data_IF_599448875907
#
_entry.id   IF_599448875907
#
_cell.length_a   1.000
_cell.length_b   1.000
_cell.length_c   1.000
_cell.angle_alpha   90.00
_cell.angle_beta   90.00
_cell.angle_gamma   90.00
#
_symmetry.space_group_name_H-M   'P 1'
#
loop_
_entity.id
_entity.type
_entity.pdbx_description
1 polymer ?
#
# COMPACT_ATOMS: atom_id res chain seq x y z
N UNK A 1 -6.08 38.46 30.44
CA UNK A 1 -5.99 39.07 29.45
C UNK A 1 -4.57 39.38 29.15
N UNK A 2 -4.51 38.85 28.02
CA UNK A 2 -3.44 38.82 26.87
C UNK A 2 -3.29 38.55 25.44
N UNK A 3 -3.74 40.00 24.61
CA UNK A 3 -4.22 40.00 23.25
C UNK A 3 -2.58 39.76 22.48
N UNK A 4 -2.14 38.90 22.07
CA UNK A 4 -1.00 39.24 21.07
C UNK A 4 -1.63 39.68 19.70
N UNK A 5 -1.52 40.90 19.32
CA UNK A 5 -1.62 41.84 18.15
C UNK A 5 -0.30 41.03 17.30
N UNK A 6 -0.37 40.66 15.72
CA UNK A 6 0.49 40.21 14.93
C UNK A 6 0.78 40.86 13.96
N UNK A 7 1.58 41.83 13.62
CA UNK A 7 1.52 43.00 12.45
C UNK A 7 1.82 41.87 11.35
N UNK A 8 0.46 42.52 10.02
CA UNK A 8 0.74 41.71 9.17
C UNK A 8 1.32 42.81 8.16
N UNK A 9 2.77 42.45 7.79
CA UNK A 9 3.47 42.87 6.34
C UNK A 9 3.34 42.83 5.05
N UNK A 10 2.65 43.68 4.71
CA UNK A 10 2.42 43.68 3.08
C UNK A 10 3.15 43.54 2.26
N UNK A 11 3.73 42.42 1.75
CA UNK A 11 4.49 42.01 0.45
C UNK A 11 3.90 42.24 -0.72
N UNK A 12 3.59 43.17 -1.31
CA UNK A 12 3.24 42.92 -2.88
C UNK A 12 4.31 42.63 -3.48
N UNK A 13 4.42 41.45 -4.03
CA UNK A 13 5.13 40.73 -4.79
C UNK A 13 4.71 41.32 -6.76
N UNK A 14 5.06 42.53 -6.86
CA UNK A 14 5.14 42.62 -8.39
C UNK A 14 5.90 41.70 -9.42
N UNK A 15 5.29 40.64 -9.97
CA UNK A 15 6.38 40.35 -11.08
C UNK A 15 6.25 41.42 -12.21
N UNK A 16 7.67 42.38 -12.04
CA UNK A 16 7.59 43.35 -13.25
C UNK A 16 8.31 42.44 -14.16
N UNK A 17 7.52 42.31 -15.49
CA UNK A 17 8.39 41.70 -17.03
C UNK A 17 8.86 43.01 -17.20
N UNK A 18 10.05 43.26 -16.64
CA UNK A 18 11.11 44.17 -17.39
C UNK A 18 11.43 43.62 -18.74
N UNK A 19 10.75 44.71 -20.20
CA UNK A 19 10.98 44.26 -21.32
C UNK A 19 12.96 44.49 -21.10
N UNK A 20 13.40 43.67 -21.45
CA UNK A 20 14.64 44.15 -22.33
C UNK A 20 14.91 45.23 -23.00
N UNK A 21 15.99 46.45 -22.29
CA UNK A 21 15.74 47.79 -22.92
C UNK A 21 15.79 47.85 -23.97
N UNK A 22 14.57 48.45 -24.65
CA UNK A 22 14.46 49.05 -26.06
C UNK A 22 12.99 49.63 -26.15
N UNK A 23 12.95 50.81 -25.49
CA UNK A 23 11.65 51.57 -25.98
C UNK A 23 10.30 51.59 -26.09
N UNK A 24 9.70 51.33 -24.91
CA UNK A 24 8.45 51.33 -24.95
C UNK A 24 7.47 52.89 -24.36
N UNK A 25 6.16 53.43 -24.84
CA UNK A 25 6.01 54.85 -24.25
C UNK A 25 5.84 54.67 -23.06
N UNK A 26 5.55 55.47 -21.82
CA UNK A 26 5.31 55.10 -20.50
C UNK A 26 3.85 55.59 -19.78
N UNK A 27 2.93 55.33 -21.30
CA UNK A 27 1.38 55.50 -21.05
C UNK A 27 0.82 54.41 -20.75
N UNK A 28 1.19 53.22 -20.99
CA UNK A 28 0.48 52.12 -21.04
C UNK A 28 0.26 51.54 -19.49
N UNK A 29 1.40 51.98 -18.70
CA UNK A 29 1.39 51.05 -17.25
C UNK A 29 0.49 51.79 -15.96
N UNK A 30 -0.78 52.44 -16.58
CA UNK A 30 -1.50 52.38 -15.75
C UNK A 30 -2.69 51.81 -15.64
N UNK A 31 -2.95 51.63 -16.56
CA UNK A 31 -4.43 50.53 -17.44
C UNK A 31 -3.76 49.22 -17.37
N UNK A 32 -3.04 48.90 -17.36
CA UNK A 32 -2.79 47.48 -17.26
C UNK A 32 -2.81 46.95 -15.71
N UNK A 33 -2.48 48.05 -14.62
CA UNK A 33 -2.76 48.27 -13.21
C UNK A 33 -3.98 47.81 -13.04
N UNK A 34 -5.02 48.78 -13.67
CA UNK A 34 -6.04 48.70 -13.22
C UNK A 34 -7.10 48.10 -14.00
N UNK A 35 -7.01 47.01 -14.70
CA UNK A 35 -7.65 45.65 -14.84
C UNK A 35 -7.09 44.41 -14.11
N UNK A 36 -5.68 43.85 -14.09
CA UNK A 36 -5.29 43.40 -13.03
C UNK A 36 -6.00 43.12 -11.56
N UNK A 37 -5.95 44.84 -10.86
CA UNK A 37 -6.87 45.27 -10.01
C UNK A 37 -8.33 44.71 -9.59
N UNK A 38 -9.11 44.96 -10.33
CA UNK A 38 -10.18 44.50 -10.91
C UNK A 38 -10.59 43.32 -11.06
N UNK A 39 -9.72 42.48 -11.72
CA UNK A 39 -9.78 40.47 -11.71
C UNK A 39 -9.74 40.36 -10.26
N UNK A 40 -8.49 40.93 -8.86
CA UNK A 40 -8.67 39.96 -7.73
C UNK A 40 -9.29 40.87 -6.98
N UNK A 41 -10.11 41.87 -7.38
CA UNK A 41 -11.06 42.49 -6.46
C UNK A 41 -12.47 41.52 -6.50
N UNK A 42 -12.39 41.10 -7.33
CA UNK A 42 -13.92 39.98 -7.58
C UNK A 42 -13.86 38.87 -6.96
N UNK A 43 -12.77 38.60 -6.97
CA UNK A 43 -12.65 37.12 -5.74
C UNK A 43 -12.24 37.21 -4.56
N UNK A 44 -13.24 36.93 -4.06
CA UNK A 44 -12.92 37.50 -2.48
C UNK A 44 -12.29 35.72 -1.96
N UNK A 45 -11.33 36.04 -1.23
CA UNK A 45 -10.51 35.08 -0.29
C UNK A 45 -9.48 33.30 -0.98
N UNK A 46 -8.58 34.35 -1.67
CA UNK A 46 -7.37 33.28 -1.64
C UNK A 46 -6.27 34.11 -1.15
N UNK A 47 -6.11 33.39 -0.26
CA UNK A 47 -4.42 34.26 0.27
C UNK A 47 -3.59 33.30 -0.16
N UNK A 48 -3.08 33.84 -1.24
CA UNK A 48 -1.86 33.05 -1.55
C UNK A 48 -0.61 33.66 -1.27
N UNK A 49 0.32 32.93 -0.55
CA UNK A 49 1.68 33.84 0.16
C UNK A 49 2.47 33.19 -0.78
N UNK A 50 3.15 34.46 -1.65
CA UNK A 50 4.26 34.36 -2.71
C UNK A 50 5.52 34.08 -1.78
N UNK A 51 6.24 33.43 -1.90
CA UNK A 51 7.61 33.28 -1.33
C UNK A 51 8.85 33.45 -2.63
N UNK A 52 9.90 34.39 -3.31
CA UNK A 52 10.22 34.40 -3.92
C UNK A 52 12.10 33.80 -3.48
N UNK A 53 11.64 32.69 -4.12
CA UNK A 53 12.62 31.65 -4.27
C UNK A 53 13.51 31.36 -5.60
N UNK A 54 14.73 31.90 -5.65
CA UNK A 54 15.50 31.68 -7.03
C UNK A 54 15.86 30.17 -7.18
N UNK A 55 16.14 29.59 -8.22
CA UNK A 55 16.20 28.53 -8.83
C UNK A 55 15.98 27.06 -8.04
N UNK A 56 14.70 26.17 -7.79
CA UNK A 56 15.00 25.33 -8.13
C UNK A 56 13.32 24.96 -8.20
N UNK A 57 13.19 24.17 -9.21
CA UNK A 57 11.43 23.46 -8.74
C UNK A 57 11.33 22.62 -8.29
N UNK A 58 10.14 22.95 -7.66
CA UNK A 58 9.32 22.20 -6.36
C UNK A 58 8.19 21.15 -7.09
N UNK A 59 8.07 20.00 -5.98
CA UNK A 59 6.83 19.29 -6.77
C UNK A 59 5.65 19.29 -5.31
N UNK A 60 4.83 19.54 -5.80
CA UNK A 60 3.35 19.43 -5.14
C UNK A 60 2.40 18.93 -5.25
N UNK A 61 1.63 17.82 -4.90
CA UNK A 61 0.81 16.97 -4.56
C UNK A 61 -0.50 17.41 -4.99
N UNK A 62 -1.54 16.37 -5.22
CA UNK A 62 -2.95 16.26 -6.23
C UNK A 62 -3.90 17.42 -5.70
N UNK A 63 -3.48 18.52 -5.05
CA UNK A 63 -4.50 19.27 -4.06
C UNK A 63 -4.17 20.61 -3.92
N UNK A 64 -3.12 21.26 -5.28
CA UNK A 64 -3.08 22.35 -5.96
C UNK A 64 -3.33 22.87 -6.54
N UNK A 65 -4.62 23.07 -7.30
CA UNK A 65 -4.69 24.30 -8.64
C UNK A 65 -3.55 25.23 -9.00
N UNK A 66 -2.69 24.46 -9.54
CA UNK A 66 -1.28 25.35 -10.08
C UNK A 66 -1.59 25.26 -11.71
N UNK A 67 -1.29 26.70 -12.35
CA UNK A 67 -0.83 26.45 -13.83
C UNK A 67 0.41 27.20 -13.51
N UNK A 68 1.55 27.28 -14.75
CA UNK A 68 2.62 27.77 -14.75
C UNK A 68 2.45 28.75 -15.78
N UNK A 69 3.32 30.24 -15.27
CA UNK A 69 2.65 31.18 -15.77
C UNK A 69 4.42 31.85 -16.40
N UNK A 70 4.34 31.75 -17.75
CA UNK A 70 5.90 32.33 -18.28
C UNK A 70 5.22 34.00 -19.17
N UNK A 71 6.46 34.61 -19.10
CA UNK A 71 6.38 36.12 -19.57
C UNK A 71 7.11 36.07 -21.18
N UNK A 72 5.86 36.12 -22.23
CA UNK A 72 6.57 35.96 -23.32
C UNK A 72 6.20 37.58 -23.92
N UNK A 73 7.11 38.15 -24.38
CA UNK A 73 6.86 39.53 -24.98
C UNK A 73 6.43 40.79 -24.05
N UNK A 74 6.51 40.37 -22.64
CA UNK A 74 6.54 41.17 -21.58
C UNK A 74 5.01 41.30 -21.19
N UNK A 75 4.26 40.06 -22.21
CA UNK A 75 2.71 39.94 -21.08
C UNK A 75 3.10 38.28 -20.45
N UNK A 76 2.27 38.28 -19.29
CA UNK A 76 2.17 36.95 -18.51
C UNK A 76 1.10 36.05 -19.75
N UNK A 77 1.16 35.10 -19.81
CA UNK A 77 0.53 34.09 -20.31
C UNK A 77 1.08 32.85 -19.48
N UNK A 78 -0.12 31.16 -19.92
CA UNK A 78 -0.15 30.52 -18.90
C UNK A 78 0.92 29.57 -20.09
N UNK A 79 1.57 29.21 -19.49
CA UNK A 79 3.03 28.19 -20.34
C UNK A 79 2.33 27.31 -21.09
N UNK A 80 2.31 27.06 -22.04
CA UNK A 80 1.33 26.44 -23.05
C UNK A 80 2.65 25.46 -24.27
N UNK A 81 3.73 25.33 -23.87
CA UNK A 81 4.59 24.45 -25.33
C UNK A 81 5.44 23.82 -24.41
N UNK A 82 5.82 23.18 -23.31
CA UNK A 82 6.65 22.16 -22.96
C UNK A 82 6.75 21.53 -21.70
N UNK A 83 5.83 21.31 -21.10
CA UNK A 83 5.56 20.91 -19.97
C UNK A 83 4.20 19.71 -19.74
N UNK A 84 4.97 18.43 -19.03
CA UNK A 84 3.92 17.23 -19.13
C UNK A 84 2.42 17.76 -18.51
N UNK A 85 2.27 19.13 -18.12
CA UNK A 85 1.42 19.84 -17.23
C UNK A 85 0.47 20.94 -17.81
N UNK A 86 -0.29 20.34 -19.19
CA UNK A 86 -1.30 20.90 -19.40
C UNK A 86 -2.26 21.01 -18.76
N UNK A 87 -3.01 21.95 -17.63
CA UNK A 87 -3.75 21.56 -16.11
C UNK A 87 -4.61 22.53 -17.18
N UNK A 88 -5.79 22.13 -17.95
CA UNK A 88 -7.05 23.54 -18.11
C UNK A 88 -7.58 23.32 -16.88
N UNK A 89 -7.04 24.40 -16.11
CA UNK A 89 -8.14 24.78 -15.24
C UNK A 89 -8.86 25.62 -15.28
N UNK A 90 -10.09 24.83 -14.96
CA UNK A 90 -11.66 25.91 -14.93
C UNK A 90 -11.61 26.19 -12.87
N UNK A 91 -12.12 27.18 -13.17
CA UNK A 91 -13.23 27.79 -12.13
C UNK A 91 -14.33 27.50 -12.40
N UNK A 92 -14.88 26.50 -11.12
CA UNK A 92 -16.78 26.43 -11.16
C UNK A 92 -17.05 27.11 -10.39
N UNK A 93 -18.70 26.74 -10.12
CA UNK A 93 -19.66 27.43 -9.53
C UNK A 93 -18.92 26.61 -8.22
N UNK A 94 -19.00 28.13 -6.78
CA UNK A 94 -18.87 27.35 -5.87
C UNK A 94 -19.99 26.57 -4.94
N UNK A 95 -21.05 26.63 -5.77
CA UNK A 95 -22.39 25.68 -5.60
C UNK A 95 -22.54 24.50 -5.82
N UNK A 96 -21.72 23.98 -7.14
CA UNK A 96 -21.60 23.11 -7.43
C UNK A 96 -20.61 22.08 -6.53
N UNK A 97 -21.31 21.08 -5.43
CA UNK A 97 -21.54 20.16 -4.93
C UNK A 97 -22.08 19.22 -4.76
N UNK A 98 -21.65 18.01 -4.60
CA UNK A 98 -22.42 16.72 -3.90
C UNK A 98 -21.82 15.91 -2.59
N UNK A 99 -22.92 16.03 -1.90
CA UNK A 99 -23.27 15.18 -0.53
C UNK A 99 -22.97 13.87 -0.43
N UNK A 100 -21.87 13.41 0.31
CA UNK A 100 -21.61 11.96 -0.26
C UNK A 100 -22.59 11.23 1.07
N UNK A 101 -23.34 10.36 0.86
CA UNK A 101 -24.02 9.77 1.69
C UNK A 101 -23.00 8.94 2.45
N UNK A 102 -23.74 8.56 3.32
CA UNK A 102 -22.59 7.48 4.61
C UNK A 102 -23.25 6.05 3.94
N UNK A 103 -24.35 5.54 2.72
CA UNK A 103 -24.47 4.66 2.01
C UNK A 103 -24.37 4.69 0.55
N UNK A 104 -23.26 4.16 0.24
CA UNK A 104 -22.90 4.10 -0.75
C UNK A 104 -23.60 3.14 -2.23
N UNK A 105 -24.57 2.57 -1.56
CA UNK A 105 -25.02 1.28 -2.43
C UNK A 105 -25.77 2.26 -4.01
N UNK A 106 -26.40 3.65 -3.85
CA UNK A 106 -27.08 4.26 -4.70
C UNK A 106 -25.71 5.32 -5.43
N UNK A 107 -24.47 5.30 -5.03
CA UNK A 107 -23.28 5.81 -5.72
C UNK A 107 -24.07 5.23 -7.25
N UNK A 108 -23.37 5.82 -8.37
CA UNK A 108 -23.55 5.64 -9.66
C UNK A 108 -21.77 4.57 -10.10
N UNK A 109 -22.22 3.55 -10.16
CA UNK A 109 -21.24 2.58 -10.01
C UNK A 109 -20.90 1.87 -11.32
N UNK A 110 -20.76 2.19 -12.64
CA UNK A 110 -20.88 1.68 -13.82
C UNK A 110 -19.54 1.30 -13.75
N UNK A 111 -19.46 0.44 -13.76
CA UNK A 111 -18.13 -0.83 -13.73
C UNK A 111 -17.88 -1.71 -12.38
N UNK A 112 -19.03 -1.43 -11.63
CA UNK A 112 -19.06 -2.46 -10.04
C UNK A 112 -17.99 -2.09 -9.59
N UNK A 113 -17.52 -0.53 -8.88
CA UNK A 113 -15.70 -0.35 -8.27
C UNK A 113 -16.19 -0.44 -6.66
N UNK A 114 -17.46 -0.62 -6.55
CA UNK A 114 -17.86 -0.29 -5.38
C UNK A 114 -18.61 -1.56 -4.72
N UNK A 115 -18.25 -1.96 -3.84
CA UNK A 115 -19.27 -3.09 -3.28
C UNK A 115 -20.63 -2.33 -2.55
N UNK A 116 -21.80 -2.95 -2.85
CA UNK A 116 -23.01 -2.39 -2.44
C UNK A 116 -22.45 -1.91 -0.73
N UNK A 117 -22.18 -2.25 0.37
CA UNK A 117 -21.57 -2.98 1.74
C UNK A 117 -20.98 -1.93 1.93
N UNK A 118 -20.10 -0.87 1.37
CA UNK A 118 -19.13 -0.18 1.64
C UNK A 118 -20.36 1.03 2.28
N UNK A 119 -19.49 1.88 3.36
CA UNK A 119 -20.04 2.65 3.84
C UNK A 119 -18.83 3.93 4.03
N UNK A 120 -19.29 5.51 4.03
CA UNK A 120 -18.41 6.30 4.69
C UNK A 120 -17.76 5.98 5.77
N UNK A 121 -16.37 5.94 6.16
CA UNK A 121 -15.82 5.44 7.82
C UNK A 121 -15.87 6.96 8.59
N UNK A 122 -16.51 8.08 8.15
CA UNK A 122 -16.42 9.19 8.76
C UNK A 122 -17.88 9.47 9.56
N UNK A 123 -18.42 9.88 10.43
CA UNK A 123 -19.73 10.41 10.80
C UNK A 123 -20.26 11.36 10.47
N UNK A 124 -18.97 12.69 10.24
CA UNK A 124 -19.17 13.84 9.74
C UNK A 124 -19.71 14.23 8.48
N UNK A 125 -20.34 14.67 7.79
CA UNK A 125 -21.18 14.80 6.73
C UNK A 125 -20.06 15.36 5.91
N UNK A 126 -19.83 14.67 4.73
CA UNK A 126 -18.72 15.37 3.57
C UNK A 126 -19.42 15.96 2.23
N UNK A 127 -18.91 16.50 2.27
CA UNK A 127 -19.62 17.23 0.40
C UNK A 127 -17.92 17.26 -0.46
N UNK A 128 -18.56 16.87 -1.45
CA UNK A 128 -16.83 17.04 -2.23
C UNK A 128 -17.51 18.16 -3.16
N UNK A 129 -16.46 18.99 -3.96
CA UNK A 129 -16.67 19.79 -4.93
C UNK A 129 -16.24 19.14 -5.91
N UNK A 130 -15.19 20.19 -6.54
CA UNK A 130 -14.77 19.49 -8.35
C UNK A 130 -13.25 18.93 -7.66
N UNK A 131 -13.47 17.71 -8.68
CA UNK A 131 -12.52 17.12 -8.60
C UNK A 131 -12.34 15.73 -7.92
N UNK A 132 -11.90 14.82 -7.81
CA UNK A 132 -11.32 13.27 -7.12
C UNK A 132 -11.22 13.68 -5.47
N UNK A 133 -11.59 13.53 -4.39
CA UNK A 133 -11.46 13.11 -3.48
C UNK A 133 -11.22 11.61 -2.67
N UNK A 134 -10.31 11.46 -2.18
CA UNK A 134 -10.15 10.31 -1.43
C UNK A 134 -10.97 9.94 -0.30
N UNK A 135 -11.76 9.19 -0.42
CA UNK A 135 -12.88 9.21 0.94
C UNK A 135 -12.37 7.77 1.22
N UNK A 136 -12.00 7.94 2.90
CA UNK A 136 -12.09 6.31 3.91
C UNK A 136 -13.23 5.79 4.04
N UNK A 137 -13.34 4.41 3.40
CA UNK A 137 -14.29 4.08 3.05
C UNK A 137 -14.43 2.61 4.34
N UNK A 138 -15.55 1.97 5.12
CA UNK A 138 -15.83 1.26 5.76
C UNK A 138 -16.68 -0.25 5.34
N UNK A 139 -16.39 -1.82 5.86
CA UNK A 139 -17.68 -2.38 5.64
C UNK A 139 -18.13 -2.86 7.48
N UNK A 140 -19.26 -3.61 7.38
CA UNK A 140 -19.89 -3.35 8.20
C UNK A 140 -19.20 -4.46 9.41
N UNK A 141 -19.84 -4.69 10.29
CA UNK A 141 -19.10 -5.67 11.53
C UNK A 141 -19.42 -7.10 10.61
N UNK A 142 -18.03 -8.02 10.73
CA UNK A 142 -17.83 -8.93 10.16
C UNK A 142 -17.72 -9.07 8.82
N UNK A 143 -17.14 -7.82 8.27
CA UNK A 143 -16.87 -7.84 7.31
C UNK A 143 -15.16 -7.32 6.96
N UNK A 144 -14.65 -7.28 5.78
CA UNK A 144 -13.04 -6.61 5.66
C UNK A 144 -13.36 -6.00 4.59
N UNK A 145 -12.45 -4.65 4.37
CA UNK A 145 -12.26 -4.42 3.51
C UNK A 145 -11.26 -4.27 2.60
N UNK A 146 -11.38 -4.59 1.42
CA UNK A 146 -10.47 -4.75 0.50
C UNK A 146 -10.13 -3.67 -0.56
N UNK A 147 -8.74 -3.72 -1.42
CA UNK A 147 -9.16 -2.65 -2.40
C UNK A 147 -8.17 -3.50 -3.48
N UNK A 148 -9.02 -3.93 -4.71
CA UNK A 148 -7.87 -4.61 -5.66
C UNK A 148 -6.51 -3.84 -6.31
N UNK A 149 -5.74 -4.10 -6.51
CA UNK A 149 -4.59 -3.09 -7.08
C UNK A 149 -4.24 -3.59 -8.57
N UNK A 150 -4.73 -3.69 -9.45
CA UNK A 150 -4.24 -3.89 -10.96
C UNK A 150 -2.57 -4.07 -11.06
N UNK A 151 -2.30 -3.43 -10.84
CA UNK A 151 -0.58 -3.41 -11.34
C UNK A 151 0.36 -4.84 -10.26
N UNK A 152 -0.42 -5.27 -9.32
CA UNK A 152 -0.10 -6.31 -8.75
C UNK A 152 -0.94 -7.30 -8.55
N UNK A 153 -2.12 -7.53 -9.60
CA UNK A 153 -3.14 -8.52 -9.78
C UNK A 153 -3.92 -8.86 -7.84
N UNK A 154 -4.06 -7.83 -7.18
CA UNK A 154 -4.23 -8.57 -5.54
C UNK A 154 -5.26 -7.95 -5.10
N UNK A 155 -5.31 -8.13 -3.41
CA UNK A 155 -6.26 -7.47 -2.89
C UNK A 155 -5.47 -7.00 -1.87
N UNK A 156 -6.00 -5.77 -1.45
CA UNK A 156 -5.05 -4.64 -0.26
C UNK A 156 -5.78 -4.36 0.29
N UNK A 157 -5.65 -4.28 2.29
CA UNK A 157 -6.57 -3.84 3.37
C UNK A 157 -6.28 -2.51 2.86
N UNK A 158 -6.69 -1.36 2.06
CA UNK A 158 -7.21 -0.27 1.89
C UNK A 158 -8.38 0.00 2.09
N UNK A 159 -9.14 0.72 2.63
CA UNK A 159 -10.12 0.71 2.84
C UNK A 159 -10.58 2.37 1.79
N UNK A 160 -10.40 2.82 0.82
CA UNK A 160 -10.47 4.00 0.26
C UNK A 160 -10.61 3.88 -1.05
N UNK A 161 -11.64 4.94 -1.68
CA UNK A 161 -12.18 5.34 -3.14
C UNK A 161 -11.81 6.62 -3.42
N UNK A 162 -11.43 6.75 -4.79
CA UNK A 162 -11.50 8.32 -5.42
C UNK A 162 -12.81 8.37 -5.69
N UNK A 163 -13.42 9.29 -4.96
CA UNK A 163 -14.99 10.16 -5.39
C UNK A 163 -14.96 11.12 -5.85
N UNK A 164 -15.57 11.69 -7.33
CA UNK A 164 -15.82 12.77 -7.47
C UNK A 164 -17.40 13.36 -7.78
N UNK A 165 -17.71 14.26 -7.69
CA UNK A 165 -19.13 15.03 -8.14
C UNK A 165 -18.73 15.86 -9.82
N UNK A 166 -19.24 14.94 -10.95
CA UNK A 166 -19.61 15.06 -12.03
C UNK A 166 -21.14 15.23 -12.36
N UNK A 167 -21.48 16.84 -12.70
CA UNK A 167 -22.72 17.03 -13.11
C UNK A 167 -23.69 17.14 -12.01
N UNK A 168 -23.25 17.35 -10.84
CA UNK A 168 -24.36 17.01 -9.52
C UNK A 168 -24.36 15.05 -9.25
N UNK A 169 -24.01 14.69 -9.74
CA UNK A 169 -24.03 13.48 -9.29
C UNK A 169 -22.57 12.72 -8.92
N UNK A 170 -22.80 11.91 -7.97
CA UNK A 170 -21.20 11.28 -7.50
C UNK A 170 -21.15 10.04 -8.77
N UNK A 171 -19.34 10.16 -8.61
CA UNK A 171 -19.45 9.04 -9.58
C UNK A 171 -17.54 8.72 -8.70
N UNK A 172 -17.11 6.92 -9.30
CA UNK A 172 -16.04 7.15 -8.43
C UNK A 172 -15.05 6.98 -9.87
N UNK A 173 -13.96 7.33 -9.39
CA UNK A 173 -12.92 7.80 -10.45
C UNK A 173 -11.58 6.98 -10.30
N UNK A 174 -11.79 5.82 -9.27
CA UNK A 174 -10.39 4.95 -9.16
C UNK A 174 -11.22 3.29 -10.20
N UNK A 175 -10.66 2.84 -11.06
CA UNK A 175 -11.21 1.43 -11.93
C UNK A 175 -10.79 0.60 -10.31
N UNK A 176 -10.33 0.86 -9.92
CA UNK A 176 -9.63 -0.21 -8.19
C UNK A 176 -10.94 -0.92 -7.74
N UNK A 177 -11.66 -1.94 -7.87
CA UNK A 177 -12.46 -2.71 -7.00
C UNK A 177 -12.31 -2.58 -5.77
N UNK A 178 -13.75 -2.55 -4.70
CA UNK A 178 -13.39 -2.26 -3.54
C UNK A 178 -14.28 -3.29 -3.42
N UNK A 179 -13.98 -4.14 -1.91
CA UNK A 179 -15.16 -4.96 -1.98
C UNK A 179 -15.17 -5.07 -0.21
N UNK A 180 -16.00 -5.63 0.38
CA UNK A 180 -16.40 -5.95 1.16
C UNK A 180 -16.58 -7.23 1.68
N UNK A 181 -15.50 -7.86 1.94
CA UNK A 181 -15.60 -9.85 2.27
C UNK A 181 -15.88 -10.06 3.75
N UNK A 182 -16.26 -11.42 3.94
CA UNK A 182 -16.23 -11.62 5.02
C UNK A 182 -15.26 -11.29 5.55
N UNK A 183 -15.25 -11.61 7.24
CA UNK A 183 -13.77 -11.74 7.92
C UNK A 183 -12.96 -12.83 7.43
N UNK A 184 -13.61 -13.84 6.92
CA UNK A 184 -12.90 -15.12 6.42
C UNK A 184 -11.32 -14.74 5.43
N UNK A 185 -11.09 -13.93 5.12
CA UNK A 185 -9.73 -13.57 4.36
C UNK A 185 -8.60 -13.25 5.23
N UNK A 186 -8.87 -12.75 6.22
CA UNK A 186 -7.78 -12.48 7.49
C UNK A 186 -8.44 -13.12 9.08
N UNK A 187 -8.98 -14.62 8.94
CA UNK A 187 -9.14 -15.19 10.25
C UNK A 187 -8.95 -16.93 10.04
N UNK A 188 -8.75 -17.37 8.63
CA UNK A 188 -9.23 -18.85 8.18
C UNK A 188 -8.08 -19.46 9.03
N UNK A 189 -7.40 -19.03 9.71
CA UNK A 189 -5.92 -19.81 10.31
C UNK A 189 -5.23 -19.97 8.70
N UNK A 190 -4.28 -21.24 9.67
CA UNK A 190 -3.93 -21.58 8.11
C UNK A 190 -4.10 -22.83 7.35
N UNK A 191 -4.96 -22.08 6.20
CA UNK A 191 -5.40 -23.00 5.35
C UNK A 191 -4.97 -24.31 4.60
N UNK A 192 -4.77 -25.61 4.84
CA UNK A 192 -4.80 -26.16 4.56
C UNK A 192 -3.07 -26.74 3.86
N UNK A 193 -2.55 -26.68 5.08
CA UNK A 193 -0.69 -26.76 4.96
C UNK A 193 -0.59 -28.19 4.54
N UNK A 194 0.85 -28.01 3.98
CA UNK A 194 1.68 -29.50 3.43
C UNK A 194 2.06 -30.08 4.22
N UNK A 195 1.50 -31.31 5.31
CA UNK A 195 1.49 -31.66 6.42
C UNK A 195 3.26 -32.52 5.90
N UNK A 196 4.32 -32.37 6.49
CA UNK A 196 6.03 -32.83 6.35
C UNK A 196 5.97 -33.89 7.56
N UNK A 197 4.64 -33.51 8.73
CA UNK A 197 5.16 -35.15 9.79
C UNK A 197 5.52 -36.04 9.25
N UNK A 198 4.74 -36.80 8.17
CA UNK A 198 4.70 -38.31 7.49
C UNK A 198 6.23 -38.64 7.20
N UNK A 199 6.99 -37.29 6.80
CA UNK A 199 8.26 -37.75 6.22
C UNK A 199 9.48 -37.92 7.29
N UNK A 200 8.98 -37.75 8.28
CA UNK A 200 9.81 -37.16 9.43
C UNK A 200 9.83 -38.57 9.92
N UNK A 201 10.72 -39.16 10.75
CA UNK A 201 10.66 -40.49 11.92
C UNK A 201 9.95 -39.78 13.22
N UNK A 202 9.22 -40.92 13.81
CA UNK A 202 8.14 -40.53 14.57
C UNK A 202 9.21 -39.88 16.35
N UNK A 203 10.29 -40.68 16.23
CA UNK A 203 11.65 -40.56 17.17
C UNK A 203 12.90 -40.03 16.41
N UNK A 204 13.56 -39.23 16.74
CA UNK A 204 14.70 -38.77 16.03
C UNK A 204 16.00 -38.88 16.98
N UNK A 205 16.83 -40.34 16.76
CA UNK A 205 17.49 -41.26 17.38
C UNK A 205 18.88 -40.23 17.21
N UNK A 206 18.89 -39.33 16.02
CA UNK A 206 20.50 -38.63 15.41
C UNK A 206 21.25 -38.30 16.57
N UNK A 207 22.50 -38.74 16.09
CA UNK A 207 23.89 -38.80 16.88
C UNK A 207 24.47 -37.36 16.68
N UNK A 208 24.95 -36.54 17.78
CA UNK A 208 25.32 -35.32 17.59
C UNK A 208 25.99 -35.47 16.39
N UNK A 209 25.49 -34.20 15.41
CA UNK A 209 26.66 -33.97 14.37
C UNK A 209 25.94 -35.03 13.37
N UNK A 210 24.56 -35.69 13.26
CA UNK A 210 24.20 -36.30 12.23
C UNK A 210 22.93 -35.76 11.73
N UNK A 211 22.83 -34.52 11.04
CA UNK A 211 21.53 -34.16 10.48
C UNK A 211 20.57 -34.98 9.98
N UNK A 212 19.21 -35.04 10.37
CA UNK A 212 18.51 -35.49 9.29
C UNK A 212 17.95 -34.38 8.62
N UNK A 213 17.44 -34.72 7.51
CA UNK A 213 17.22 -34.00 6.47
C UNK A 213 15.94 -34.52 5.40
N UNK A 214 15.27 -33.73 5.26
CA UNK A 214 13.75 -34.29 4.39
C UNK A 214 13.47 -32.80 3.45
N UNK A 215 13.30 -33.17 2.51
CA UNK A 215 12.94 -32.22 1.13
C UNK A 215 11.35 -32.14 0.54
N UNK A 216 11.29 -31.32 -0.22
CA UNK A 216 9.73 -31.24 -0.40
C UNK A 216 10.30 -30.17 -1.60
N UNK A 217 9.44 -30.67 -3.13
CA UNK A 217 9.94 -29.55 -4.45
C UNK A 217 8.14 -28.74 -4.58
N UNK A 218 7.76 -27.96 -4.51
CA UNK A 218 6.70 -27.35 -5.29
C UNK A 218 6.79 -25.87 -5.77
N UNK A 219 5.69 -25.78 -6.31
CA UNK A 219 5.45 -24.40 -7.34
C UNK A 219 4.55 -23.85 -6.46
N UNK A 220 3.96 -22.73 -6.92
CA UNK A 220 2.69 -21.73 -6.17
C UNK A 220 1.45 -22.01 -5.91
N UNK A 221 1.19 -22.99 -6.71
CA UNK A 221 0.14 -23.47 -7.12
C UNK A 221 -1.22 -23.88 -5.83
N UNK A 222 -2.29 -23.50 -5.59
CA UNK A 222 -2.94 -23.18 -4.32
C UNK A 222 -2.42 -22.24 -3.07
N UNK A 223 -1.70 -21.70 -3.91
CA UNK A 223 -1.02 -20.32 -2.64
C UNK A 223 -2.12 -19.22 -2.20
N UNK A 224 -1.98 -19.36 -0.56
CA UNK A 224 -3.04 -18.55 -0.44
C UNK A 224 -2.75 -17.25 0.13
N UNK A 225 -2.94 -16.10 0.16
CA UNK A 225 -3.20 -14.79 0.61
C UNK A 225 -3.31 -14.67 1.61
N UNK A 226 -2.48 -14.53 2.99
CA UNK A 226 -2.95 -14.54 3.95
C UNK A 226 -2.24 -13.14 4.97
N UNK A 227 -3.07 -12.29 4.75
CA UNK A 227 -2.69 -10.78 5.65
C UNK A 227 -2.30 -11.29 6.85
N UNK A 228 -2.94 -11.69 8.05
CA UNK A 228 -2.47 -11.75 9.30
C UNK A 228 -0.85 -12.30 9.65
N UNK A 229 -0.15 -12.81 8.69
CA UNK A 229 0.92 -12.57 8.76
C UNK A 229 2.20 -12.13 7.89
N UNK A 230 2.06 -10.88 7.62
CA UNK A 230 2.53 -9.59 7.18
C UNK A 230 4.02 -9.26 8.09
N UNK A 231 4.18 -9.55 9.14
CA UNK A 231 5.23 -9.21 10.18
C UNK A 231 5.97 -10.37 10.53
N UNK A 232 5.47 -12.06 9.42
CA UNK A 232 6.45 -13.23 9.93
C UNK A 232 6.13 -14.02 8.59
N UNK A 233 7.12 -13.46 7.59
CA UNK A 233 7.09 -13.79 5.99
C UNK A 233 6.83 -12.92 5.23
N UNK A 234 7.32 -11.57 5.03
CA UNK A 234 7.08 -10.64 4.02
C UNK A 234 5.92 -10.07 3.87
N UNK A 235 5.73 -9.34 2.75
CA UNK A 235 4.64 -8.90 2.19
C UNK A 235 3.39 -9.68 2.04
N UNK A 236 2.10 -9.33 2.29
CA UNK A 236 1.17 -10.45 2.56
C UNK A 236 0.49 -10.01 1.06
N UNK A 237 1.18 -8.93 -0.04
CA UNK A 237 0.68 -9.13 -1.11
C UNK A 237 1.19 -10.38 -2.11
N UNK A 238 1.81 -11.38 -1.34
CA UNK A 238 2.24 -12.35 -2.30
C UNK A 238 1.60 -13.46 -1.48
N UNK A 239 0.68 -14.12 -2.46
CA UNK A 239 0.49 -15.71 -2.07
C UNK A 239 1.54 -16.44 -1.83
N UNK A 240 1.08 -17.72 -0.14
CA UNK A 240 2.23 -18.07 -0.18
C UNK A 240 1.65 -19.42 0.25
N UNK A 241 2.72 -20.81 -0.14
CA UNK A 241 2.18 -21.77 0.39
C UNK A 241 2.99 -22.07 1.75
N UNK A 242 1.39 -22.73 2.35
CA UNK A 242 1.97 -23.28 3.58
C UNK A 242 2.22 -25.04 4.02
N UNK A 243 3.34 -25.13 5.15
CA UNK A 243 3.89 -26.39 5.35
C UNK A 243 3.70 -26.29 7.10
N UNK A 244 2.90 -27.58 7.16
CA UNK A 244 3.12 -28.09 8.80
C UNK A 244 3.94 -29.39 9.29
N UNK A 245 5.07 -28.84 10.28
CA UNK A 245 5.33 -30.30 10.66
C UNK A 245 5.43 -30.53 12.42
N UNK A 246 4.93 -31.12 12.35
CA UNK A 246 5.41 -31.96 14.08
C UNK A 246 6.81 -32.11 14.29
N UNK A 247 7.73 -31.31 15.04
CA UNK A 247 8.80 -31.72 15.55
C UNK A 247 8.61 -33.16 16.54
N UNK A 248 9.72 -34.14 15.97
CA UNK A 248 9.51 -35.14 16.32
C UNK A 248 10.22 -35.37 18.22
N UNK A 249 9.96 -36.47 18.62
CA UNK A 249 10.25 -36.89 19.83
C UNK A 249 12.25 -37.51 19.58
N UNK A 250 12.20 -36.80 20.75
CA UNK A 250 13.88 -36.81 21.12
C UNK A 250 14.21 -38.06 22.02
N UNK A 251 15.10 -39.11 21.33
CA UNK A 251 15.89 -40.00 22.76
C UNK A 251 16.50 -39.43 23.45
N UNK A 252 17.08 -38.12 23.47
CA UNK A 252 17.76 -37.34 24.56
C UNK A 252 16.80 -36.23 25.24
N UNK A 253 17.23 -35.61 26.34
CA UNK A 253 16.62 -34.37 27.23
C UNK A 253 16.88 -33.26 26.41
N UNK A 254 15.85 -32.45 25.66
CA UNK A 254 16.69 -31.48 25.22
C UNK A 254 15.55 -30.80 23.78
N UNK A 255 15.85 -29.60 23.41
CA UNK A 255 15.08 -29.15 22.14
C UNK A 255 16.12 -29.68 21.41
N UNK A 256 15.50 -30.03 19.91
CA UNK A 256 15.68 -30.20 18.74
C UNK A 256 16.01 -28.32 17.98
N UNK A 257 17.32 -28.76 17.21
CA UNK A 257 17.63 -27.66 16.14
C UNK A 257 16.93 -27.44 14.95
N UNK A 258 15.88 -26.84 14.54
CA UNK A 258 15.22 -27.01 13.55
C UNK A 258 15.64 -25.87 12.62
N UNK A 259 15.72 -26.26 11.15
CA UNK A 259 16.58 -25.40 9.85
C UNK A 259 15.79 -25.72 8.79
N UNK A 260 14.75 -24.67 8.29
CA UNK A 260 14.14 -24.78 7.24
C UNK A 260 14.40 -23.34 6.29
N UNK A 261 14.52 -24.27 5.02
CA UNK A 261 15.52 -23.48 3.83
C UNK A 261 15.07 -23.91 2.33
N UNK A 262 15.16 -22.40 1.60
CA UNK A 262 14.67 -22.91 0.23
C UNK A 262 16.24 -22.95 -0.75
N UNK A 263 17.00 -23.06 -0.03
CA UNK A 263 18.62 -22.85 -0.50
C UNK A 263 18.98 -23.85 -1.38
N UNK A 264 18.18 -25.03 -1.76
CA UNK A 264 18.69 -26.09 -3.11
C UNK A 264 17.71 -26.02 -4.03
N UNK A 265 18.14 -26.49 -4.73
CA UNK A 265 17.09 -26.46 -5.87
C UNK A 265 15.86 -25.63 -6.25
N UNK A 266 16.17 -24.24 -6.43
CA UNK A 266 14.71 -23.50 -6.11
C UNK A 266 15.39 -22.36 -7.06
N UNK A 267 14.19 -22.11 -8.22
CA UNK A 267 14.60 -21.36 -9.44
C UNK A 267 14.61 -19.77 -9.10
N UNK A 268 13.41 -19.41 -8.23
CA UNK A 268 13.30 -18.19 -7.72
C UNK A 268 13.39 -17.51 -6.87
N UNK A 269 13.20 -16.02 -6.19
CA UNK A 269 13.73 -15.92 -5.06
C UNK A 269 12.61 -15.69 -3.56
N UNK A 270 12.94 -16.10 -2.77
CA UNK A 270 11.73 -16.84 -2.15
C UNK A 270 12.01 -15.88 -0.56
N UNK A 271 10.69 -15.50 0.23
CA UNK A 271 10.75 -15.33 1.56
C UNK A 271 9.85 -16.03 2.19
N UNK A 272 10.83 -16.39 3.25
CA UNK A 272 10.00 -17.50 4.54
C UNK A 272 9.63 -16.82 5.89
N UNK A 273 8.91 -17.54 6.35
CA UNK A 273 8.12 -17.07 7.64
C UNK A 273 7.72 -18.13 8.28
N UNK A 274 8.51 -18.57 9.77
CA UNK A 274 8.09 -19.47 10.41
C UNK A 274 7.21 -19.11 11.56
N UNK A 275 6.02 -19.36 12.10
CA UNK A 275 4.99 -19.17 13.06
C UNK A 275 4.67 -20.43 14.17
N UNK A 276 4.57 -20.80 15.59
CA UNK A 276 4.54 -21.61 15.91
C UNK A 276 3.71 -21.25 17.18
N UNK A 277 2.99 -21.79 17.92
CA UNK A 277 1.75 -21.60 18.86
C UNK A 277 0.41 -22.58 19.11
N UNK A 278 0.35 -22.36 20.45
CA UNK A 278 -0.80 -22.94 20.65
C UNK A 278 -2.01 -23.34 19.90
N UNK A 279 -3.12 -23.97 19.03
CA UNK A 279 -3.80 -23.74 17.99
C UNK A 279 -3.72 -23.01 17.05
N UNK A 280 -2.21 -22.45 16.61
CA UNK A 280 -1.91 -21.94 15.46
C UNK A 280 -2.47 -21.80 14.35
N UNK A 281 -2.93 -23.18 14.25
CA UNK A 281 -3.04 -23.33 13.00
C UNK A 281 -4.99 -23.63 12.81
N UNK A 282 -5.42 -23.12 13.74
CA UNK A 282 -6.72 -23.06 13.18
C UNK A 282 -6.97 -21.28 13.50
N UNK A 283 -6.46 -20.50 14.26
CA UNK A 283 -5.98 -19.41 15.06
C UNK A 283 -5.13 -18.79 14.72
N UNK A 284 -5.12 -17.98 13.36
CA UNK A 284 -3.32 -16.97 13.54
C UNK A 284 -3.12 -16.34 14.61
N UNK A 285 -4.18 -15.56 15.44
CA UNK A 285 -3.86 -14.38 16.32
C UNK A 285 -3.23 -15.63 17.63
N UNK A 286 -3.38 -16.81 17.66
CA UNK A 286 -2.15 -17.45 18.67
C UNK A 286 -1.39 -18.17 17.62
N UNK A 287 -0.97 -17.55 16.91
CA UNK A 287 0.51 -17.83 16.19
C UNK A 287 1.42 -16.75 16.80
N UNK A 288 2.85 -17.09 17.28
CA UNK A 288 3.90 -16.31 17.30
C UNK A 288 5.12 -16.54 16.19
N UNK A 289 5.40 -15.40 16.02
CA UNK A 289 6.76 -15.39 14.92
C UNK A 289 7.96 -15.96 15.65
N UNK A 290 8.53 -17.21 15.20
CA UNK A 290 9.51 -18.26 15.45
C UNK A 290 10.88 -17.28 14.69
N UNK A 291 10.67 -17.21 13.14
CA UNK A 291 11.91 -16.50 12.73
C UNK A 291 11.08 -16.01 11.15
N UNK A 292 12.20 -15.67 10.23
CA UNK A 292 11.70 -14.33 9.06
C UNK A 292 13.36 -14.88 8.49
N UNK A 293 12.76 -14.56 7.20
CA UNK A 293 13.84 -14.69 6.02
C UNK A 293 13.68 -14.06 4.48
N UNK A 294 14.20 -13.34 4.00
CA UNK A 294 14.39 -13.01 3.06
C UNK A 294 15.39 -13.29 1.81
N UNK A 295 16.99 -13.50 2.35
CA UNK A 295 17.95 -13.67 1.33
C UNK A 295 19.36 -14.12 2.22
N UNK A 296 19.00 -15.72 2.90
CA UNK A 296 20.64 -16.02 3.82
C UNK A 296 21.30 -17.04 3.24
N UNK A 297 20.79 -17.28 1.53
CA UNK A 297 21.62 -18.22 0.54
C UNK A 297 21.63 -17.63 -0.64
N UNK A 298 21.72 -16.53 -0.48
CA UNK A 298 21.60 -15.86 -2.10
C UNK A 298 19.78 -15.36 -1.94
N UNK A 299 19.12 -15.33 -3.06
CA UNK A 299 18.16 -15.00 -2.97
C UNK A 299 17.17 -15.93 -2.38
N UNK A 300 17.66 -16.87 -2.01
CA UNK A 300 16.31 -17.79 -1.01
C UNK A 300 16.87 -17.99 0.41
N UNK A 301 15.71 -18.60 1.62
CA UNK A 301 15.80 -18.10 2.83
C UNK A 301 16.00 -19.45 3.70
N UNK A 302 16.34 -18.80 4.66
CA UNK A 302 16.88 -19.84 5.87
C UNK A 302 16.22 -18.98 6.93
N UNK A 303 15.78 -20.01 7.91
CA UNK A 303 15.17 -19.66 9.03
C UNK A 303 15.58 -20.95 10.19
N UNK A 304 16.43 -20.97 11.16
CA UNK A 304 16.88 -21.79 12.00
C UNK A 304 16.77 -21.59 13.55
N UNK A 305 16.10 -22.47 14.35
CA UNK A 305 15.43 -21.90 15.60
C UNK A 305 15.02 -23.45 16.44
N UNK A 306 15.29 -23.08 17.99
CA UNK A 306 15.08 -24.76 18.89
C UNK A 306 13.85 -24.50 19.26
N UNK A 307 13.55 -25.89 18.87
CA UNK A 307 11.45 -26.18 19.13
C UNK A 307 11.91 -27.62 19.91
N UNK A 308 10.84 -27.57 21.05
CA UNK A 308 10.48 -28.76 21.91
C UNK A 308 9.92 -29.94 21.21
N UNK A 309 10.30 -31.28 21.15
CA UNK A 309 9.28 -32.46 20.98
C UNK A 309 7.96 -32.40 20.94
N UNK A 310 7.46 -32.83 19.96
CA UNK A 310 5.91 -32.66 19.67
C UNK A 310 5.29 -31.70 19.53
N UNK A 311 6.19 -30.21 19.17
CA UNK A 311 5.65 -28.87 18.94
C UNK A 311 5.19 -28.90 17.45
N UNK A 312 4.07 -28.48 17.28
CA UNK A 312 3.48 -27.95 15.90
C UNK A 312 4.15 -26.86 15.46
N UNK A 313 4.79 -26.80 14.31
CA UNK A 313 5.26 -25.60 13.80
C UNK A 313 4.92 -25.70 11.65
N UNK A 314 4.50 -23.61 11.63
CA UNK A 314 3.97 -23.75 10.64
C UNK A 314 5.14 -23.08 9.82
N UNK A 315 5.33 -23.38 8.34
CA UNK A 315 6.30 -22.39 7.68
C UNK A 315 5.75 -22.14 6.26
N UNK A 316 5.35 -20.85 6.18
CA UNK A 316 5.18 -20.19 5.06
C UNK A 316 6.46 -19.98 4.10
N UNK A 317 6.20 -20.22 2.91
CA UNK A 317 6.88 -19.89 1.81
C UNK A 317 6.49 -19.04 1.12
N UNK A 318 6.66 -17.81 0.41
CA UNK A 318 5.93 -16.88 -0.25
C UNK A 318 7.73 -16.55 -1.18
N UNK A 319 7.17 -16.18 -2.79
CA UNK A 319 7.93 -15.46 -3.64
C UNK A 319 8.51 -14.52 -3.24
N UNK A 320 9.43 -13.08 -3.30
CA UNK A 320 9.73 -12.22 -3.02
C UNK A 320 8.73 -11.02 -3.70
N UNK A 321 8.36 -11.62 -4.86
CA UNK A 321 7.65 -10.91 -6.04
C UNK A 321 6.74 -11.43 -6.38
N UNK A 322 5.71 -11.39 -6.68
CA UNK A 322 5.07 -12.33 -7.97
C UNK A 322 5.18 -12.30 -9.34
N UNK A 323 5.03 -10.80 -9.54
CA UNK A 323 5.57 -10.04 -11.26
C UNK A 323 6.93 -10.48 -11.80
N UNK A 324 7.63 -11.08 -10.89
CA UNK A 324 8.97 -11.80 -11.86
C UNK A 324 9.13 -13.11 -11.64
N UNK A 325 7.98 -14.11 -11.41
CA UNK A 325 7.76 -15.00 -11.13
C UNK A 325 7.26 -16.10 -12.35
N UNK A 326 7.80 -16.96 -13.16
CA UNK A 326 6.96 -17.62 -14.42
C UNK A 326 5.65 -18.46 -13.52
N UNK A 327 5.28 -18.76 -13.71
CA UNK A 327 3.76 -19.74 -13.55
C UNK A 327 4.48 -21.08 -13.16
N UNK A 328 5.31 -21.78 -14.25
CA UNK A 328 6.20 -22.88 -14.03
C UNK A 328 7.42 -23.04 -13.36
N UNK A 329 7.76 -22.23 -12.54
CA UNK A 329 8.89 -21.75 -11.46
C UNK A 329 8.19 -22.50 -9.72
N UNK A 330 9.63 -23.32 -9.06
CA UNK A 330 9.06 -23.98 -8.11
C UNK A 330 10.59 -23.69 -7.14
N UNK A 331 10.34 -24.16 -5.87
CA UNK A 331 11.27 -23.86 -5.16
C UNK A 331 11.09 -25.47 -3.93
N UNK A 332 12.31 -25.70 -3.61
CA UNK A 332 12.58 -26.81 -2.80
C UNK A 332 12.52 -26.26 -1.68
N UNK A 333 11.49 -26.62 -0.47
CA UNK A 333 11.90 -26.58 1.02
C UNK A 333 12.53 -27.75 1.71
N UNK A 334 13.61 -27.74 2.24
CA UNK A 334 14.30 -28.64 3.14
C UNK A 334 14.32 -28.11 4.39
N UNK A 335 13.90 -29.58 5.46
CA UNK A 335 13.70 -28.98 7.10
C UNK A 335 15.09 -30.07 7.19
N UNK A 336 15.93 -29.76 8.32
CA UNK A 336 17.21 -30.06 8.72
C UNK A 336 16.79 -30.19 10.34
N UNK A 337 16.63 -31.65 10.86
CA UNK A 337 16.69 -31.62 12.51
C UNK A 337 18.19 -32.03 12.61
N UNK A 338 18.52 -30.95 13.98
CA UNK A 338 19.80 -31.71 14.36
C UNK A 338 19.49 -31.54 16.19
N UNK A 339 20.56 -32.24 16.88
CA UNK A 339 20.72 -32.18 17.85
C UNK A 339 21.76 -30.94 18.73
N UNK A 340 21.19 -30.13 19.25
CA UNK A 340 21.93 -29.12 19.76
C UNK A 340 22.61 -29.72 20.89
N UNK A 341 23.83 -29.49 21.04
CA UNK A 341 24.99 -29.71 22.26
C UNK A 341 24.49 -28.91 23.30
N UNK A 342 24.06 -29.69 24.24
CA UNK A 342 24.16 -29.19 25.62
C UNK A 342 25.50 -29.09 26.46
#
# INVERSE_FOLDING_TARGET
>A
MSLCLVSLILAVGFCLCLPVAGSAPSSVLPQAQKEVRDVLSRGRALQTVWKKWVGAWSRATPYSCYFDVECVDGQLRVATEDSWRHLNVTCTDPEEKCDVPSDLSGVSNEGGFLHPLLSVKSEEPLSLGIGEQKVDLQCPQGYQCARWWAESQNWRPHCYAYIGCEEGELRTSSPAHITCSETNLLGQGIVEPVDLTPQLPSVFEGQTGSPLSVSVTRGFQNATVNADFDFCGGSTFEAGVWFSLRVPSSSGDGPLRVSVDTCTDTSIDTVMGVVAGENCGSNALMCECVGFSNDDCGYQSRVSFEAEAGKQVFVLVRPYRASWNNPDDTFTLSVTLERTSS
#
